data_IF_752322682334
#
_entry.id   IF_752322682334
#
_cell.length_a   1.000
_cell.length_b   1.000
_cell.length_c   1.000
_cell.angle_alpha   90.00
_cell.angle_beta   90.00
_cell.angle_gamma   90.00
#
_symmetry.space_group_name_H-M   'P 1'
#
loop_
_entity.id
_entity.type
_entity.pdbx_description
1 polymer ?
#
# COMPACT_ATOMS: atom_id res chain seq x y z
N UNK A 1 -10.03 10.80 12.47
CA UNK A 1 -8.21 10.29 12.04
C UNK A 1 -8.75 9.17 10.94
N UNK A 2 -8.14 9.25 9.98
CA UNK A 2 -8.16 8.49 8.58
C UNK A 2 -9.66 8.32 7.72
N UNK A 3 -10.07 10.02 7.64
CA UNK A 3 -10.88 10.50 6.69
C UNK A 3 -10.05 10.47 5.64
N UNK A 4 -10.79 10.09 4.34
CA UNK A 4 -10.23 10.30 2.85
C UNK A 4 -10.44 11.70 2.58
N UNK A 5 -11.27 12.86 2.27
CA UNK A 5 -11.64 13.55 2.35
C UNK A 5 -10.19 14.63 2.72
N UNK A 6 -9.91 14.20 3.95
CA UNK A 6 -8.94 14.91 5.05
C UNK A 6 -7.47 14.25 4.07
N UNK A 7 -7.23 13.12 3.75
CA UNK A 7 -6.09 12.76 3.18
C UNK A 7 -5.90 13.17 1.70
N UNK A 8 -6.98 13.62 0.98
CA UNK A 8 -7.10 14.01 -0.72
C UNK A 8 -6.74 15.66 -0.64
N UNK A 9 -6.46 16.05 0.68
CA UNK A 9 -6.15 17.75 0.96
C UNK A 9 -4.62 18.21 1.48
N UNK A 10 -4.09 16.63 1.57
CA UNK A 10 -2.55 16.31 1.99
C UNK A 10 -1.67 16.15 1.34
N UNK A 11 -0.51 16.87 1.54
CA UNK A 11 0.52 15.91 0.47
C UNK A 11 1.04 15.04 -0.01
N UNK A 12 0.39 13.96 0.37
CA UNK A 12 0.48 12.26 -0.12
C UNK A 12 -0.48 12.48 -1.11
N UNK A 13 -1.70 12.80 -0.85
CA UNK A 13 -2.82 12.38 -2.08
C UNK A 13 -2.18 12.29 -3.56
N UNK A 14 -1.44 13.08 -4.19
CA UNK A 14 -0.50 13.14 -5.40
C UNK A 14 -0.14 11.75 -5.65
N UNK A 15 0.90 11.07 -4.75
CA UNK A 15 1.60 10.32 -4.95
C UNK A 15 0.64 8.77 -4.69
N UNK A 16 -0.36 8.99 -3.67
CA UNK A 16 -1.22 8.00 -3.14
C UNK A 16 -2.68 8.37 -3.46
N UNK A 17 -3.31 8.34 -4.67
CA UNK A 17 -4.89 8.99 -4.92
C UNK A 17 -6.49 7.44 -4.60
N UNK A 18 -6.79 8.10 -3.78
CA UNK A 18 -7.70 7.18 -3.45
C UNK A 18 -6.85 6.41 -2.24
N UNK A 19 -6.19 6.84 -1.49
CA UNK A 19 -5.85 5.71 -0.12
C UNK A 19 -6.29 6.60 0.78
N UNK A 20 -6.30 6.51 1.89
CA UNK A 20 -6.22 7.10 3.02
C UNK A 20 -5.50 6.44 4.17
N UNK A 21 -5.44 7.14 5.51
CA UNK A 21 -3.90 6.69 6.40
C UNK A 21 -4.62 7.05 7.81
N UNK A 22 -4.74 5.98 8.72
CA UNK A 22 -5.38 5.37 9.86
C UNK A 22 -4.53 4.80 10.83
N UNK A 23 -3.94 4.84 11.88
CA UNK A 23 -3.46 4.12 12.88
C UNK A 23 -2.01 3.62 12.77
N UNK A 24 -1.13 4.40 11.78
CA UNK A 24 -0.30 4.11 11.10
C UNK A 24 -0.36 3.19 9.69
N UNK A 25 -1.63 2.76 9.35
CA UNK A 25 -1.54 2.27 8.02
C UNK A 25 -1.97 3.26 6.87
N UNK A 26 -1.86 2.80 5.60
CA UNK A 26 -1.90 2.98 4.43
C UNK A 26 -2.79 2.42 4.10
N UNK A 27 -4.17 2.54 3.61
CA UNK A 27 -4.91 1.64 3.02
C UNK A 27 -5.54 2.15 1.70
N UNK A 28 -5.40 1.20 0.42
CA UNK A 28 -5.83 1.37 -0.97
C UNK A 28 -7.41 1.07 -1.19
N UNK A 29 -8.29 2.21 -1.08
CA UNK A 29 -9.52 2.37 -1.42
C UNK A 29 -10.42 2.15 -2.69
N UNK A 30 -9.48 1.99 -3.70
CA UNK A 30 -10.13 1.93 -5.30
C UNK A 30 -9.75 0.15 -5.61
N UNK A 31 -9.25 -0.49 -4.88
CA UNK A 31 -9.00 -1.93 -4.66
C UNK A 31 -10.09 -2.41 -4.01
N UNK A 32 -11.08 -3.19 -4.39
CA UNK A 32 -12.20 -3.56 -3.63
C UNK A 32 -11.74 -4.32 -2.96
N UNK A 33 -10.57 -5.34 -2.76
CA UNK A 33 -10.32 -6.01 -1.27
C UNK A 33 -9.80 -5.00 -0.19
N UNK A 34 -9.57 -3.82 -0.57
CA UNK A 34 -9.06 -2.57 0.54
C UNK A 34 -7.65 -3.03 1.39
N UNK A 35 -6.76 -3.80 0.69
CA UNK A 35 -5.52 -3.35 1.14
C UNK A 35 -4.82 -2.55 2.02
N UNK A 36 -4.22 -3.08 3.31
CA UNK A 36 -3.79 -2.19 4.25
C UNK A 36 -2.14 -2.59 3.73
N UNK A 37 -1.61 -1.44 4.22
CA UNK A 37 0.48 -1.53 4.26
C UNK A 37 1.20 -0.52 4.80
N UNK A 38 2.15 -1.24 5.49
CA UNK A 38 3.14 -0.16 6.10
C UNK A 38 3.88 0.26 4.79
N UNK A 39 4.81 1.21 4.88
CA UNK A 39 5.74 1.82 3.75
C UNK A 39 7.11 1.90 4.71
N UNK A 40 8.15 1.47 4.30
CA UNK A 40 9.51 2.19 4.85
C UNK A 40 10.01 2.39 3.80
N UNK A 41 11.32 3.45 4.16
CA UNK A 41 12.09 3.86 3.28
C UNK A 41 13.07 2.74 2.40
N UNK A 42 13.73 3.08 1.24
CA UNK A 42 14.41 1.78 0.13
C UNK A 42 13.52 0.59 0.23
N UNK A 43 12.15 0.68 0.22
CA UNK A 43 12.09 -0.52 -0.65
C UNK A 43 11.56 -1.70 0.94
N UNK A 44 11.01 -0.99 1.85
CA UNK A 44 10.47 -2.08 2.72
C UNK A 44 8.96 -1.89 3.11
N UNK A 45 8.44 -3.15 3.44
CA UNK A 45 6.86 -3.09 3.02
C UNK A 45 6.25 -4.33 4.13
N UNK A 46 5.53 -3.98 4.27
CA UNK A 46 4.35 -5.10 5.62
C UNK A 46 2.96 -5.23 4.82
N UNK A 47 2.40 -5.90 3.93
CA UNK A 47 0.97 -5.97 3.13
C UNK A 47 0.34 -6.72 3.70
N UNK A 48 -1.06 -6.62 3.93
CA UNK A 48 -2.31 -7.39 4.30
C UNK A 48 -3.26 -7.10 3.70
N UNK A 49 -4.10 -7.95 3.26
CA UNK A 49 -5.07 -8.19 2.42
C UNK A 49 -5.91 -9.33 3.24
N UNK A 50 -6.87 -8.59 3.77
CA UNK A 50 -8.29 -9.73 4.79
C UNK A 50 -9.00 -10.39 3.67
N UNK A 51 -9.24 -10.13 2.37
CA UNK A 51 -10.06 -10.58 1.77
C UNK A 51 -9.38 -12.10 1.18
N UNK A 52 -8.40 -12.12 0.99
CA UNK A 52 -7.03 -13.52 0.97
C UNK A 52 -6.68 -14.13 1.79
N UNK A 53 -6.50 -13.44 2.95
CA UNK A 53 -5.97 -14.06 4.37
C UNK A 53 -4.90 -13.51 3.76
N UNK A 54 -4.33 -12.66 2.99
CA UNK A 54 -2.57 -13.14 2.54
C UNK A 54 -1.82 -11.57 3.15
N UNK A 55 -0.88 -12.10 3.80
CA UNK A 55 0.20 -11.33 4.39
C UNK A 55 1.31 -11.62 3.46
N UNK A 56 2.18 -10.33 2.95
CA UNK A 56 3.63 -10.33 2.74
C UNK A 56 4.05 -9.02 3.64
N UNK A 57 5.68 -9.89 3.76
CA UNK A 57 6.59 -9.03 4.03
C UNK A 57 7.76 -9.17 2.81
N UNK A 58 8.28 -7.40 2.56
CA UNK A 58 9.22 -7.75 1.52
C UNK A 58 10.63 -6.93 2.57
N UNK A 59 11.61 -6.63 2.13
CA UNK A 59 12.61 -5.85 2.80
C UNK A 59 13.54 -6.19 1.59
N UNK A 60 13.97 -4.71 1.03
CA UNK A 60 14.72 -4.13 -0.26
C UNK A 60 15.97 -3.34 0.33
N UNK A 61 16.45 -3.06 -0.64
CA UNK A 61 17.76 -1.89 -0.62
C UNK A 61 17.73 -1.24 -1.42
N UNK A 62 16.57 -0.22 -1.87
CA UNK A 62 15.94 0.36 -3.26
C UNK A 62 17.28 1.42 -3.40
N UNK A 63 17.84 1.71 -4.44
CA UNK A 63 19.33 2.79 -4.48
C UNK A 63 18.37 4.31 -3.65
N UNK A 64 17.50 4.87 -4.36
CA UNK A 64 16.85 5.44 -3.44
C UNK A 64 16.02 5.55 -2.19
N UNK A 65 15.77 6.59 -1.28
CA UNK A 65 14.97 6.05 -0.35
C UNK A 65 13.23 5.81 -0.61
N UNK A 66 13.05 6.88 -1.74
CA UNK A 66 11.53 6.77 -1.94
C UNK A 66 12.01 6.53 -3.44
N UNK A 67 11.78 5.25 -4.19
CA UNK A 67 11.30 4.85 -5.74
C UNK A 67 9.96 4.82 -6.08
N UNK A 68 9.14 5.67 -6.40
CA UNK A 68 7.71 5.95 -6.89
C UNK A 68 7.51 4.20 -8.02
N UNK A 69 8.54 3.89 -8.94
CA UNK A 69 8.31 3.30 -9.77
C UNK A 69 8.52 2.21 -9.25
N UNK A 70 9.77 1.50 -8.27
CA UNK A 70 9.52 0.13 -7.46
C UNK A 70 8.70 -0.17 -6.54
N UNK A 71 8.67 0.93 -5.90
CA UNK A 71 7.07 0.89 -5.25
C UNK A 71 5.78 0.24 -5.81
N UNK A 72 5.45 1.28 -6.46
CA UNK A 72 4.54 0.79 -7.60
C UNK A 72 4.61 -0.80 -8.19
N UNK A 73 5.56 -1.24 -8.50
CA UNK A 73 5.67 -2.41 -9.49
C UNK A 73 5.21 -3.50 -7.87
N UNK A 74 5.77 -3.22 -7.18
CA UNK A 74 5.80 -4.01 -5.45
C UNK A 74 4.44 -4.14 -5.68
N UNK A 75 3.86 -3.02 -5.02
CA UNK A 75 2.16 -3.02 -4.62
C UNK A 75 1.32 -3.72 -5.53
N UNK A 76 1.31 -3.63 -7.24
CA UNK A 76 0.75 -4.22 -8.33
C UNK A 76 1.00 -5.48 -8.30
N UNK A 77 2.51 -6.19 -7.72
CA UNK A 77 2.94 -7.59 -7.30
C UNK A 77 2.07 -7.99 -6.12
N UNK A 78 1.77 -7.96 -5.03
CA UNK A 78 0.77 -8.00 -3.87
C UNK A 78 0.04 -8.59 -4.21
N UNK A 79 -0.88 -7.06 -5.02
CA UNK A 79 -2.25 -7.05 -5.06
C UNK A 79 -2.61 -8.07 -5.78
N UNK A 80 -1.93 -8.28 -7.30
CA UNK A 80 -1.88 -9.29 -8.20
C UNK A 80 -1.86 -11.08 -7.36
N UNK A 81 -0.78 -11.32 -6.14
CA UNK A 81 -0.83 -12.44 -5.49
C UNK A 81 -1.92 -12.58 -4.55
N UNK A 82 -2.72 -11.61 -4.01
CA UNK A 82 -3.74 -11.55 -3.16
C UNK A 82 -4.76 -12.20 -3.73
N UNK A 83 -4.99 -11.15 -5.04
CA UNK A 83 -6.51 -11.65 -5.95
C UNK A 83 -6.05 -12.66 -6.64
N UNK A 84 -4.90 -13.59 -6.70
CA UNK A 84 -4.57 -14.60 -7.54
C UNK A 84 -5.26 -15.82 -6.37
N UNK A 85 -5.04 -15.51 -5.01
CA UNK A 85 -5.03 -16.73 -4.33
C UNK A 85 -6.54 -16.29 -3.68
N UNK A 86 -7.38 -15.47 -3.84
CA UNK A 86 -8.67 -15.28 -3.51
C UNK A 86 -9.29 -16.27 -3.93
N UNK A 87 -10.54 -16.79 -2.84
CA UNK A 87 -11.50 -18.22 -3.59
C UNK A 87 -12.14 -17.58 -4.60
#
# INVERSE_FOLDING_TARGET
NGDAAVWDRGNFAADMPGHHYRSKWYTDLKDPHRPSYGIGIHGQSVFFDAVSGVVCAKHSTHPAPVDPKLFDDMFRAFKAIAHALSD
#
